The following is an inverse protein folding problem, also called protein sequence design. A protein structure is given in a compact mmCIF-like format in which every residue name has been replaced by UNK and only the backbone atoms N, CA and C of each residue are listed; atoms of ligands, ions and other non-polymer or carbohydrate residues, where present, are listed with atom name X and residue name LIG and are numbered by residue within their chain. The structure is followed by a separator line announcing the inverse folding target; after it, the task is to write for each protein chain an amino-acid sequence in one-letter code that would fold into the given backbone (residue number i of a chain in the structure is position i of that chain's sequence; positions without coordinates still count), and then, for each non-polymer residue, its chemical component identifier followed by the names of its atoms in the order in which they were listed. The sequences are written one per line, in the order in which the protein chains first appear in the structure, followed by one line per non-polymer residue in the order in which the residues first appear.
data_IF_946907188704
#
_entry.id   IF_946907188704
#
_cell.length_a   1.000
_cell.length_b   1.000
_cell.length_c   1.000
_cell.angle_alpha   90.00
_cell.angle_beta   90.00
_cell.angle_gamma   90.00
#
_symmetry.space_group_name_H-M   'P 1'
#
loop_
_entity.id
_entity.type
_entity.pdbx_description
1 polymer ?
#
# COMPACT_ATOMS: atom_id res chain seq x y z
N UNK A 1 21.13 -7.96 -3.82
CA UNK A 1 21.09 -8.35 -2.58
C UNK A 1 22.85 -8.27 -2.21
N UNK A 2 23.35 -7.19 -1.36
CA UNK A 2 24.80 -7.62 -1.40
C UNK A 2 25.49 -7.00 -2.82
N UNK A 3 25.06 -6.53 -3.31
CA UNK A 3 25.92 -5.95 -4.63
C UNK A 3 25.98 -6.39 -5.41
N UNK A 4 25.59 -7.90 -5.25
CA UNK A 4 25.25 -9.19 -6.48
C UNK A 4 24.13 -8.71 -7.39
N UNK A 5 24.38 -8.54 -8.61
CA UNK A 5 23.02 -8.46 -9.52
C UNK A 5 22.15 -10.01 -9.71
N UNK A 6 20.76 -9.80 -8.85
CA UNK A 6 20.06 -11.20 -8.67
C UNK A 6 19.08 -10.35 -9.76
N UNK A 7 18.90 -11.39 -11.12
CA UNK A 7 17.66 -11.43 -12.14
C UNK A 7 16.86 -12.53 -11.58
N UNK A 8 15.54 -11.96 -11.59
CA UNK A 8 14.33 -12.83 -11.02
C UNK A 8 13.09 -12.86 -12.20
N UNK A 9 12.29 -13.75 -12.21
CA UNK A 9 11.49 -13.36 -13.18
C UNK A 9 10.47 -13.97 -12.67
N UNK A 10 9.34 -13.06 -12.62
CA UNK A 10 8.01 -13.01 -11.94
C UNK A 10 6.67 -13.52 -12.69
N UNK A 11 5.96 -14.16 -12.67
CA UNK A 11 4.83 -14.16 -13.18
C UNK A 11 3.93 -13.04 -12.31
N UNK A 12 3.19 -12.45 -13.46
CA UNK A 12 2.00 -11.46 -12.58
C UNK A 12 0.39 -11.68 -11.95
N UNK A 13 0.76 -12.05 -10.97
CA UNK A 13 -0.82 -12.36 -10.26
C UNK A 13 -1.17 -10.90 -9.54
N UNK A 14 -2.54 -11.18 -9.86
CA UNK A 14 -3.00 -9.97 -9.37
C UNK A 14 -3.82 -10.26 -7.56
N UNK A 15 -3.37 -11.48 -7.36
CA UNK A 15 -3.60 -11.49 -5.49
C UNK A 15 -2.41 -11.43 -5.13
N UNK A 16 -1.22 -11.41 -5.86
CA UNK A 16 0.05 -11.05 -4.86
C UNK A 16 -0.09 -9.43 -4.32
N UNK A 17 0.38 -9.45 -3.12
CA UNK A 17 0.15 -8.23 -2.28
C UNK A 17 1.47 -7.66 -1.70
N UNK A 18 2.57 -8.52 -2.55
CA UNK A 18 3.86 -8.39 -2.12
C UNK A 18 5.10 -8.38 -3.38
N UNK A 19 6.34 -7.68 -3.46
CA UNK A 19 7.15 -7.85 -4.75
C UNK A 19 7.49 -9.58 -4.21
N UNK A 20 7.86 -10.61 -4.92
CA UNK A 20 8.34 -11.78 -4.94
C UNK A 20 7.84 -12.49 -3.87
N UNK A 21 6.23 -12.46 -4.16
CA UNK A 21 5.84 -13.21 -3.20
C UNK A 21 5.51 -14.65 -3.07
N UNK A 22 5.77 -15.44 -2.14
CA UNK A 22 5.39 -16.92 -2.09
C UNK A 22 4.69 -17.22 -0.89
N UNK A 23 3.84 -17.87 -1.34
CA UNK A 23 2.46 -19.19 -0.38
C UNK A 23 3.17 -20.18 0.30
N UNK A 24 3.21 -20.20 1.27
CA UNK A 24 4.05 -21.00 2.13
C UNK A 24 2.87 -22.19 3.29
N UNK A 25 2.36 -23.50 2.69
CA UNK A 25 1.69 -23.74 3.29
C UNK A 25 1.50 -23.96 4.80
N UNK A 26 2.46 -24.14 5.30
CA UNK A 26 2.65 -23.65 6.53
C UNK A 26 4.05 -23.11 7.26
N UNK A 27 4.07 -22.07 7.88
CA UNK A 27 4.89 -21.16 8.57
C UNK A 27 6.42 -21.56 8.80
N UNK A 28 6.25 -22.96 9.10
CA UNK A 28 8.20 -23.24 9.41
C UNK A 28 8.59 -24.41 8.12
N UNK A 29 7.63 -24.00 7.19
CA UNK A 29 8.14 -23.99 5.56
C UNK A 29 9.54 -22.75 5.04
N UNK A 30 10.95 -23.43 5.05
CA UNK A 30 11.64 -22.53 5.02
C UNK A 30 11.39 -22.00 3.08
N UNK A 31 11.97 -20.52 2.91
CA UNK A 31 12.13 -19.87 1.82
C UNK A 31 13.57 -19.18 2.04
N UNK A 32 14.66 -19.74 1.32
CA UNK A 32 15.93 -19.48 1.37
C UNK A 32 16.07 -18.23 0.50
N UNK A 33 14.92 -17.83 -0.66
CA UNK A 33 15.36 -16.48 -1.51
C UNK A 33 15.54 -15.59 -0.40
N UNK A 34 14.84 -15.77 0.85
CA UNK A 34 14.69 -14.42 1.89
C UNK A 34 15.31 -14.78 3.08
N UNK A 35 16.72 -15.47 2.95
CA UNK A 35 17.00 -16.28 3.87
C UNK A 35 18.07 -14.69 4.73
N UNK A 36 18.23 -14.66 5.87
CA UNK A 36 18.79 -13.14 6.67
C UNK A 36 18.20 -11.99 6.41
N UNK A 37 16.61 -11.67 6.06
CA UNK A 37 16.29 -10.58 5.54
C UNK A 37 15.28 -10.82 6.39
N UNK A 38 14.30 -9.41 6.18
CA UNK A 38 12.91 -9.12 6.65
C UNK A 38 11.96 -9.18 5.54
N UNK A 39 10.80 -9.56 6.14
CA UNK A 39 9.26 -10.14 4.70
C UNK A 39 8.37 -9.53 5.63
N UNK A 40 7.59 -9.09 5.17
CA UNK A 40 6.02 -8.76 5.20
C UNK A 40 5.56 -10.42 5.19
N UNK A 41 4.72 -10.52 6.24
CA UNK A 41 3.79 -12.17 6.05
C UNK A 41 2.23 -11.23 6.02
N UNK A 42 1.57 -11.98 4.72
CA UNK A 42 0.34 -11.87 4.89
C UNK A 42 -0.72 -13.20 5.23
N UNK A 43 -2.02 -13.42 5.81
CA UNK A 43 -3.24 -14.42 5.73
C UNK A 43 -4.29 -13.98 5.12
N UNK A 44 -4.53 -14.45 3.36
CA UNK A 44 -4.94 -13.60 2.32
C UNK A 44 -4.76 -12.38 1.80
N UNK A 45 -5.97 -10.85 2.10
CA UNK A 45 -5.37 -9.99 1.87
C UNK A 45 -4.97 -8.84 2.99
N UNK A 46 -4.73 -9.48 4.43
CA UNK A 46 -4.42 -9.10 5.32
C UNK A 46 -2.95 -9.15 5.76
N UNK A 47 -2.43 -8.03 5.96
CA UNK A 47 -0.89 -7.73 6.46
C UNK A 47 -0.79 -8.23 7.91
N UNK A 48 -0.14 -9.38 8.25
CA UNK A 48 0.20 -9.60 9.35
C UNK A 48 0.88 -8.81 10.13
N UNK A 49 2.49 -9.05 9.65
CA UNK A 49 3.45 -8.14 10.33
C UNK A 49 4.70 -8.48 9.33
N UNK A 50 5.33 -7.68 9.75
CA UNK A 50 7.14 -7.85 9.16
C UNK A 50 7.91 -8.79 10.08
N UNK A 51 8.58 -9.72 9.26
CA UNK A 51 9.50 -10.95 10.48
C UNK A 51 10.55 -11.06 10.14
N UNK A 52 11.70 -11.15 10.77
CA UNK A 52 13.22 -11.89 10.61
C UNK A 52 13.22 -13.11 9.91
N UNK A 53 14.03 -13.43 9.16
CA UNK A 53 14.20 -14.72 7.93
C UNK A 53 15.62 -14.78 8.34
N UNK A 54 15.41 -16.10 8.94
CA UNK A 54 16.78 -16.70 10.03
C UNK A 54 17.55 -17.29 8.64
N UNK A 55 19.32 -17.73 8.52
CA UNK A 55 19.56 -18.25 7.88
C UNK A 55 19.46 -19.64 7.00
N UNK A 56 19.01 -20.13 7.89
CA UNK A 56 17.99 -21.43 6.90
C UNK A 56 16.69 -20.75 6.12
N UNK A 57 16.07 -19.63 5.92
CA UNK A 57 15.05 -19.79 5.35
C UNK A 57 13.85 -19.50 6.40
N UNK A 58 13.36 -19.59 7.69
CA UNK A 58 12.98 -19.63 8.35
C UNK A 58 12.52 -18.79 9.12
N UNK A 59 11.06 -18.50 8.88
CA UNK A 59 10.30 -17.29 9.48
C UNK A 59 10.72 -17.33 11.16
N UNK A 60 10.95 -15.91 11.64
CA UNK A 60 10.82 -16.11 12.70
C UNK A 60 10.00 -15.07 13.86
N UNK A 61 9.37 -15.73 14.82
CA UNK A 61 8.18 -15.09 15.76
C UNK A 61 7.06 -14.66 15.70
N UNK A 62 6.64 -15.63 14.35
CA UNK A 62 5.50 -15.48 13.86
C UNK A 62 4.59 -16.54 14.95
N UNK A 63 3.74 -16.08 15.10
CA UNK A 63 2.38 -16.65 16.08
C UNK A 63 1.92 -17.99 15.24
N UNK A 64 1.76 -18.56 15.94
CA UNK A 64 1.40 -20.33 15.88
C UNK A 64 0.51 -20.45 15.50
N UNK A 65 -1.19 -19.57 15.77
CA UNK A 65 -2.35 -19.53 14.69
C UNK A 65 -2.34 -19.58 13.11
N UNK A 66 -1.25 -19.04 12.91
CA UNK A 66 -1.31 -19.16 11.25
C UNK A 66 -0.56 -20.33 10.86
N UNK A 67 -1.05 -20.82 10.23
CA UNK A 67 -0.57 -22.20 9.38
C UNK A 67 0.48 -21.85 8.39
N UNK A 68 -0.90 -21.31 7.06
CA UNK A 68 -0.54 -21.09 6.12
C UNK A 68 -0.61 -19.64 5.76
N UNK A 69 0.81 -18.89 5.01
CA UNK A 69 0.65 -17.38 5.04
C UNK A 69 1.49 -17.35 3.61
N UNK A 70 1.28 -16.52 3.38
CA UNK A 70 1.75 -15.42 2.11
C UNK A 70 3.30 -14.97 2.55
N UNK A 71 4.49 -14.40 1.73
CA UNK A 71 5.86 -13.94 1.98
C UNK A 71 6.10 -13.08 1.00
N UNK A 72 6.87 -12.34 1.33
CA UNK A 72 7.43 -11.51 -0.23
C UNK A 72 8.26 -9.74 0.88
N UNK A 73 8.38 -9.13 -0.01
CA UNK A 73 8.78 -8.06 0.15
C UNK A 73 8.07 -7.04 0.19
N UNK A 74 8.03 -6.29 1.15
CA UNK A 74 7.20 -4.47 1.39
C UNK A 74 7.47 -3.95 -0.27
N UNK A 75 6.50 -3.20 -0.68
CA UNK A 75 6.54 -2.19 -1.73
C UNK A 75 5.94 -0.92 -1.37
N UNK A 76 6.40 0.66 -1.70
CA UNK A 76 5.75 1.54 -1.66
C UNK A 76 5.13 1.81 -2.92
N UNK A 77 3.92 2.38 -2.86
CA UNK A 77 3.59 2.96 -4.20
C UNK A 77 2.87 4.44 -4.21
N UNK A 78 3.21 5.49 -4.84
CA UNK A 78 3.07 6.72 -4.92
C UNK A 78 2.23 6.99 -6.11
N UNK A 79 0.93 7.38 -5.96
CA UNK A 79 0.30 8.04 -7.41
C UNK A 79 0.27 9.37 -7.13
N UNK A 80 0.47 10.19 -7.85
CA UNK A 80 0.27 11.67 -8.05
C UNK A 80 -1.12 12.24 -9.13
N UNK A 81 -1.68 13.09 -9.15
CA UNK A 81 -2.61 13.37 -9.77
C UNK A 81 -2.46 14.23 -10.65
N UNK A 82 -2.68 14.96 -11.85
CA UNK A 82 -2.55 16.22 -12.57
C UNK A 82 -3.34 17.33 -11.97
N UNK A 83 -2.44 17.83 -12.10
CA UNK A 83 -3.25 19.32 -11.64
C UNK A 83 -4.81 19.65 -12.34
N UNK A 84 -5.46 20.26 -11.97
CA UNK A 84 -7.26 20.08 -12.47
C UNK A 84 -6.67 21.47 -13.37
N UNK A 85 -7.01 21.31 -14.57
CA UNK A 85 -7.54 21.74 -15.67
C UNK A 85 -8.89 22.76 -15.67
N UNK A 86 -8.94 24.20 -15.89
CA UNK A 86 -10.17 25.02 -16.27
C UNK A 86 -10.49 24.74 -17.39
N UNK A 87 -11.30 24.37 -17.55
CA UNK A 87 -11.65 23.83 -19.63
C UNK A 87 -12.45 25.24 -20.20
N UNK A 88 -12.47 26.15 -19.88
CA UNK A 88 -12.51 27.56 -20.23
C UNK A 88 -11.80 28.31 -19.73
N UNK A 89 -10.45 28.17 -19.43
CA UNK A 89 -9.27 29.29 -19.08
C UNK A 89 -7.83 28.39 -18.70
N UNK A 90 -7.94 27.24 -19.47
CA UNK A 90 -6.64 26.52 -19.48
C UNK A 90 -6.08 26.19 -18.20
N UNK A 91 -5.25 25.63 -18.15
CA UNK A 91 -4.12 25.86 -16.55
C UNK A 91 -3.83 26.83 -15.91
N UNK A 92 -4.59 27.18 -14.67
CA UNK A 92 -4.48 27.68 -13.69
C UNK A 92 -3.34 27.74 -12.63
N UNK A 93 -2.59 28.71 -12.43
CA UNK A 93 -0.99 28.77 -12.01
C UNK A 93 -1.22 28.64 -10.48
N UNK A 94 -2.51 29.13 -9.69
CA UNK A 94 -2.85 29.35 -8.40
C UNK A 94 -4.21 28.95 -7.72
N UNK A 95 -3.95 27.62 -8.00
CA UNK A 95 -5.76 27.58 -7.13
C UNK A 95 -5.49 26.56 -5.43
N UNK A 96 -6.50 26.09 -5.29
CA UNK A 96 -6.72 25.68 -4.15
C UNK A 96 -7.97 24.49 -4.17
N UNK A 97 -6.98 23.40 -3.61
CA UNK A 97 -7.90 22.02 -3.94
C UNK A 97 -9.09 22.52 -2.12
N UNK A 98 -10.13 23.04 -2.11
CA UNK A 98 -11.30 22.87 -1.00
C UNK A 98 -11.13 21.01 -0.47
N UNK A 99 -11.32 20.30 -1.34
CA UNK A 99 -11.95 18.99 -0.61
C UNK A 99 -11.40 17.86 -1.98
N UNK A 100 -11.22 17.08 -1.27
CA UNK A 100 -10.64 15.56 -2.45
C UNK A 100 -11.31 14.63 -1.92
N UNK A 101 -12.32 13.91 -2.56
CA UNK A 101 -13.18 12.75 -1.97
C UNK A 101 -12.13 11.35 -3.15
N UNK A 102 -11.58 10.30 -2.21
CA UNK A 102 -11.33 9.00 -3.20
C UNK A 102 -12.11 7.91 -2.73
N UNK A 103 -12.31 7.38 -3.81
CA UNK A 103 -13.38 5.87 -3.61
C UNK A 103 -12.40 5.20 -3.91
N UNK A 104 -11.93 3.90 -2.57
CA UNK A 104 -11.47 3.09 -2.59
C UNK A 104 -11.73 2.15 -2.53
N UNK A 105 -11.22 0.60 -3.01
CA UNK A 105 -12.38 -0.81 -2.96
C UNK A 105 -10.84 -1.61 -2.27
N UNK A 106 -11.65 -2.14 -1.41
CA UNK A 106 -10.68 -3.55 -0.66
C UNK A 106 -9.01 -2.79 -0.21
N UNK A 107 -8.88 -1.41 0.05
CA UNK A 107 -7.74 -1.01 0.27
C UNK A 107 -7.21 -0.91 1.45
N UNK A 108 -5.50 -1.09 1.80
CA UNK A 108 -5.08 -1.23 3.15
C UNK A 108 -4.58 0.05 2.97
N UNK A 109 -4.51 0.64 3.99
CA UNK A 109 -3.24 1.50 4.58
C UNK A 109 -2.52 2.67 4.03
N UNK A 110 -3.61 3.31 2.99
CA UNK A 110 -3.31 3.88 2.34
C UNK A 110 -3.62 5.95 2.75
N UNK A 111 -2.54 6.72 2.52
CA UNK A 111 -2.36 7.70 2.73
C UNK A 111 -2.62 9.28 1.77
N UNK A 112 -3.60 10.00 1.94
CA UNK A 112 -3.67 11.12 1.09
C UNK A 112 -2.98 12.11 1.46
N UNK A 113 -1.94 12.94 1.13
CA UNK A 113 -1.23 13.88 1.00
C UNK A 113 -0.45 13.56 3.09
N UNK A 114 -0.01 12.37 2.65
CA UNK A 114 1.03 11.92 4.11
C UNK A 114 0.27 12.06 5.35
N UNK A 115 -1.16 12.31 4.90
CA UNK A 115 -2.27 11.82 6.18
C UNK A 115 -3.32 10.33 6.07
N UNK A 116 -3.51 9.92 6.94
CA UNK A 116 -4.54 9.06 7.15
C UNK A 116 -5.58 9.73 6.84
N UNK A 117 -6.54 8.79 5.82
CA UNK A 117 -8.25 9.54 5.95
C UNK A 117 -8.53 9.18 6.89
N UNK A 118 -9.67 10.35 7.42
CA UNK A 118 -10.42 10.75 8.49
C UNK A 118 -11.52 10.04 8.66
N UNK A 119 -11.10 9.05 9.80
CA UNK A 119 -12.52 8.23 9.98
C UNK A 119 -12.29 6.69 9.34
N UNK A 120 -10.67 6.83 8.92
CA UNK A 120 -10.08 5.13 8.78
C UNK A 120 -9.37 4.72 9.78
N UNK A 121 -10.05 4.12 10.68
CA UNK A 121 -9.13 3.58 11.99
C UNK A 121 -9.31 2.13 11.38
N UNK A 122 -8.14 1.90 10.76
CA UNK A 122 -7.63 0.52 10.05
C UNK A 122 -8.51 -0.19 11.21
N UNK A 123 -9.49 -1.14 10.99
CA UNK A 123 -9.92 -2.40 12.07
C UNK A 123 -8.80 -3.14 11.63
N UNK A 124 -7.97 -3.39 12.99
CA UNK A 124 -6.92 -4.97 12.71
C UNK A 124 -7.78 -6.37 13.77
N UNK A 125 -7.51 -7.06 13.00
CA UNK A 125 -7.76 -8.57 13.41
C UNK A 125 -6.78 -9.01 13.64
N UNK A 126 -6.58 -9.82 14.92
CA UNK A 126 -5.08 -10.31 15.52
C UNK A 126 -3.61 -9.37 14.90
N UNK A 127 -3.37 -7.92 15.34
CA UNK A 127 -2.83 -6.88 14.85
C UNK A 127 -2.71 -6.80 13.26
N UNK A 128 -3.42 -7.13 12.12
CA UNK A 128 -3.33 -7.52 10.93
C UNK A 128 -4.42 -6.39 10.22
N UNK A 129 -4.08 -5.12 9.44
CA UNK A 129 -4.51 -4.20 9.21
C UNK A 129 -5.64 -5.11 8.11
N UNK A 130 -6.80 -4.60 8.33
CA UNK A 130 -7.92 -5.37 7.27
C UNK A 130 -8.41 -3.97 6.03
N UNK A 131 -8.07 -4.72 4.76
CA UNK A 131 -8.47 -4.17 3.98
C UNK A 131 -10.40 -3.36 4.13
N UNK A 132 -10.45 -2.00 3.44
CA UNK A 132 -11.34 -1.03 3.44
C UNK A 132 -11.85 -0.82 2.32
N UNK A 133 -13.42 -0.37 2.05
CA UNK A 133 -14.06 0.17 0.54
C UNK A 133 -15.04 1.47 0.92
N UNK A 134 -14.74 2.10 0.40
CA UNK A 134 -15.78 3.41 0.05
C UNK A 134 -14.93 4.90 0.14
N UNK A 135 -15.86 5.89 0.20
CA UNK A 135 -15.39 7.08 -0.33
C UNK A 135 -14.76 7.80 1.21
N UNK A 136 -13.39 8.18 0.98
CA UNK A 136 -12.65 8.91 2.00
C UNK A 136 -12.58 10.25 1.79
N UNK A 137 -12.80 10.87 2.63
CA UNK A 137 -12.81 12.49 2.36
C UNK A 137 -11.42 13.03 3.27
N UNK A 138 -11.19 14.01 2.13
CA UNK A 138 -9.69 14.88 2.71
C UNK A 138 -9.94 16.30 2.39
N UNK A 139 -9.23 17.10 3.28
CA UNK A 139 -9.10 18.88 2.98
C UNK A 139 -7.93 19.01 3.18
N UNK A 140 -7.04 19.02 1.56
CA UNK A 140 -6.03 19.40 1.21
C UNK A 140 -5.38 20.91 1.99
N UNK A 141 -4.33 21.45 2.36
CA UNK A 141 -4.11 22.41 3.12
C UNK A 141 -3.69 23.44 1.86
N UNK A 142 -4.17 24.88 1.82
CA UNK A 142 -3.32 25.85 1.27
C UNK A 142 -3.61 25.75 0.03
N UNK A 143 -3.08 27.11 -0.30
CA UNK A 143 -3.33 27.53 -1.87
C UNK A 143 -1.49 26.86 -2.75
N UNK A 144 -1.77 26.29 -3.87
CA UNK A 144 -0.38 25.65 -4.38
C UNK A 144 -0.48 26.61 -5.85
N UNK A 145 0.64 26.31 -6.54
CA UNK A 145 1.23 26.69 -8.30
C UNK A 145 0.63 25.14 -8.30
N UNK A 146 -0.33 25.13 -9.41
CA UNK A 146 -0.15 23.24 -9.64
C UNK A 146 -0.61 22.59 -8.94
N UNK A 147 -1.64 22.77 -8.31
CA UNK A 147 -2.09 21.88 -6.84
C UNK A 147 -2.44 20.55 -7.92
N UNK A 148 -1.59 19.08 -6.83
CA UNK A 148 -1.75 17.70 -7.28
C UNK A 148 -2.22 17.18 -5.56
N UNK A 149 -2.70 15.90 -5.91
CA UNK A 149 -3.26 15.09 -4.86
C UNK A 149 -2.10 13.62 -5.21
N UNK A 150 -1.02 13.63 -3.89
CA UNK A 150 -0.44 12.68 -3.43
C UNK A 150 -1.23 11.40 -2.87
N UNK A 151 -1.17 10.21 -3.56
CA UNK A 151 -1.61 8.95 -2.59
C UNK A 151 -0.42 8.19 -2.59
N UNK A 152 -0.20 7.60 -0.96
CA UNK A 152 0.89 7.07 -1.39
C UNK A 152 0.21 5.81 -0.12
N UNK A 153 0.76 4.66 -0.48
CA UNK A 153 0.98 3.11 0.60
C UNK A 153 2.50 3.08 0.82
N UNK A 154 2.50 2.77 2.16
CA UNK A 154 3.96 2.45 2.68
C UNK A 154 4.28 1.43 3.06
N UNK A 155 2.83 -0.07 3.04
CA UNK A 155 2.78 -0.68 3.55
C UNK A 155 1.77 -1.96 2.63
N UNK A 156 2.81 -2.97 2.10
CA UNK A 156 2.22 -3.95 0.95
C UNK A 156 0.65 -4.27 1.46
N UNK A 157 0.57 -5.02 0.53
CA UNK A 157 -1.40 -4.65 0.21
C UNK A 157 -1.99 -4.13 -0.90
N UNK A 158 -3.45 -4.83 -0.87
CA UNK A 158 -4.05 -4.68 -2.28
C UNK A 158 -4.56 -2.72 -1.92
N UNK A 159 -4.57 -1.95 -3.14
CA UNK A 159 -4.69 -0.57 -3.50
C UNK A 159 -5.41 -0.49 -4.74
N UNK A 160 -6.71 -0.47 -4.51
CA UNK A 160 -7.60 -0.08 -5.34
C UNK A 160 -8.29 1.38 -5.88
N UNK A 161 -7.98 2.61 -6.40
CA UNK A 161 -8.65 3.75 -6.30
C UNK A 161 -9.78 3.88 -7.72
N UNK A 162 -10.91 3.94 -7.36
CA UNK A 162 -11.15 3.60 -8.59
C UNK A 162 -12.03 5.42 -9.32
N UNK A 163 -11.74 5.83 -7.73
CA UNK A 163 -12.02 7.81 -8.44
C UNK A 163 -11.74 8.72 -7.13
N UNK A 164 -10.97 9.89 -8.04
CA UNK A 164 -10.54 10.87 -6.81
C UNK A 164 -11.09 12.35 -7.48
N UNK A 165 -12.56 12.34 -6.85
CA UNK A 165 -12.87 13.79 -7.30
C UNK A 165 -12.71 14.87 -6.31
N UNK A 166 -12.24 16.19 -7.17
CA UNK A 166 -11.70 17.65 -6.24
C UNK A 166 -12.19 18.42 -6.48
N UNK A 167 -12.53 18.99 -5.67
CA UNK A 167 -13.50 20.52 -5.54
C UNK A 167 -12.01 21.92 -5.38
N UNK A 168 -12.55 22.66 -6.05
CA UNK A 168 -11.48 23.91 -6.82
C UNK A 168 -11.91 24.82 -6.92
N UNK A 169 -11.07 25.82 -5.68
CA UNK A 169 -11.50 27.44 -6.43
C UNK A 169 -10.34 28.10 -6.19
N UNK A 170 -10.73 29.17 -7.32
CA UNK A 170 -9.53 30.09 -7.58
C UNK A 170 -9.39 31.04 -6.68
#
# INVERSE_FOLDING_TARGET
VNGTAVYRLEQFDPDAWADGMVSLPTRTTPVPLYANSTVGVWSGPSKIGEYPVNGSGVIQGLDDSFDAVQVGLDFSVTVETMPPVDQQRGLRPMMKITRADVDAVESVGFKVEGRDPSGWSGATVAGAVLPTTGVRRFRPLGRRKYPTITITQDVGGPLEIRSITMEVTS
#
